data_IF_930768359979
#
_entry.id   IF_930768359979
#
_cell.length_a   1.000
_cell.length_b   1.000
_cell.length_c   1.000
_cell.angle_alpha   90.00
_cell.angle_beta   90.00
_cell.angle_gamma   90.00
#
_symmetry.space_group_name_H-M   'P 1'
#
loop_
_entity.id
_entity.type
_entity.pdbx_description
1 polymer ?
#
# COMPACT_ATOMS: atom_id res chain seq x y z
N UNK A 1 -17.69 10.70 5.71
CA UNK A 1 -16.59 11.23 5.30
C UNK A 1 -16.09 12.57 5.93
N UNK A 2 -15.52 12.49 6.55
CA UNK A 2 -14.72 13.87 6.86
C UNK A 2 -13.93 14.15 5.49
N UNK A 3 -13.70 15.43 5.35
CA UNK A 3 -13.21 15.34 3.58
C UNK A 3 -11.18 15.28 4.13
N UNK A 4 -11.04 14.29 3.09
CA UNK A 4 -9.34 14.28 3.15
C UNK A 4 -9.05 15.79 2.96
N UNK A 5 -7.95 16.55 3.94
CA UNK A 5 -7.77 17.70 3.81
C UNK A 5 -6.34 17.85 2.37
N UNK A 6 -6.89 17.96 1.16
CA UNK A 6 -6.17 17.75 -0.08
C UNK A 6 -4.86 18.33 0.08
N UNK A 7 -5.03 19.46 1.45
CA UNK A 7 -3.37 20.18 0.77
C UNK A 7 -2.70 19.78 2.27
N UNK A 8 -3.20 19.02 3.48
CA UNK A 8 -2.06 18.56 4.24
C UNK A 8 -1.71 17.12 3.60
N UNK A 9 -2.73 16.33 3.04
CA UNK A 9 -2.34 15.47 1.97
C UNK A 9 -0.88 15.02 0.57
N UNK A 10 -1.41 16.49 -0.05
CA UNK A 10 -0.45 17.15 -1.13
C UNK A 10 0.74 17.18 0.10
N UNK A 11 0.76 18.15 1.21
CA UNK A 11 2.21 18.37 2.13
C UNK A 11 2.63 17.08 1.94
N UNK A 12 1.81 15.64 2.73
CA UNK A 12 2.52 14.93 3.00
C UNK A 12 3.21 13.97 2.05
N UNK A 13 2.29 13.87 0.98
CA UNK A 13 2.97 13.08 -0.47
C UNK A 13 4.58 13.80 -0.66
N UNK A 14 4.25 15.38 -0.63
CA UNK A 14 5.51 16.09 -1.15
C UNK A 14 6.79 15.16 -0.50
N UNK A 15 6.56 15.59 0.78
CA UNK A 15 8.00 15.47 1.63
C UNK A 15 8.06 14.04 1.41
N UNK A 16 7.14 12.67 1.07
CA UNK A 16 7.30 11.43 0.84
C UNK A 16 8.33 11.28 -0.28
N UNK A 17 7.72 11.99 -1.55
CA UNK A 17 8.50 11.83 -2.68
C UNK A 17 9.86 12.71 -2.53
N UNK A 18 10.17 13.75 -2.18
CA UNK A 18 11.35 14.42 -1.80
C UNK A 18 12.44 13.16 -0.97
N UNK A 19 11.77 12.38 0.10
CA UNK A 19 12.50 11.53 0.80
C UNK A 19 13.07 10.51 -0.02
N UNK A 20 11.80 9.96 -0.99
CA UNK A 20 12.12 8.64 -1.72
C UNK A 20 13.02 9.13 -3.04
N UNK A 21 13.12 10.28 -3.30
CA UNK A 21 13.68 10.54 -5.05
C UNK A 21 15.26 10.59 -4.81
N UNK A 22 15.80 11.27 -3.30
CA UNK A 22 17.04 11.19 -3.33
C UNK A 22 17.69 10.36 -3.13
N UNK A 23 17.36 8.75 -3.05
CA UNK A 23 17.79 7.74 -2.91
C UNK A 23 18.53 7.39 -4.70
N UNK A 24 19.63 7.41 -4.75
CA UNK A 24 20.33 6.58 -6.22
C UNK A 24 20.76 5.76 -5.74
N UNK A 25 21.11 4.61 -6.98
CA UNK A 25 21.22 3.31 -6.91
C UNK A 25 20.90 2.02 -7.40
N UNK A 26 20.87 0.81 -6.97
CA UNK A 26 20.34 0.02 -7.26
C UNK A 26 18.95 -0.20 -7.15
N UNK A 27 17.97 -0.93 -7.79
CA UNK A 27 16.99 -1.57 -7.34
C UNK A 27 16.32 -1.46 -5.83
N UNK A 28 17.41 -2.61 -5.36
CA UNK A 28 16.86 -2.73 -4.10
C UNK A 28 17.45 -1.77 -3.29
N UNK A 29 18.53 -1.19 -3.33
CA UNK A 29 19.06 0.40 -2.86
C UNK A 29 17.74 1.37 -2.83
N UNK A 30 16.79 1.24 -3.92
CA UNK A 30 15.59 2.50 -4.44
C UNK A 30 14.51 1.96 -3.31
N UNK A 31 14.53 0.82 -3.48
CA UNK A 31 13.30 0.17 -2.46
C UNK A 31 13.40 0.12 -1.06
N UNK A 32 14.47 0.25 -0.70
CA UNK A 32 14.92 0.74 0.72
C UNK A 32 14.84 1.87 1.15
N UNK A 33 15.10 2.51 0.43
CA UNK A 33 14.68 3.96 0.25
C UNK A 33 13.74 4.19 0.45
N UNK A 34 12.80 4.49 -0.16
CA UNK A 34 11.00 4.28 -0.01
C UNK A 34 10.54 4.01 0.98
N UNK A 35 10.98 2.69 1.61
CA UNK A 35 11.07 2.04 2.98
C UNK A 35 11.02 2.78 3.94
N UNK A 36 12.28 3.41 3.78
CA UNK A 36 12.55 4.19 5.30
C UNK A 36 11.95 5.45 4.92
N UNK A 37 11.74 6.06 3.85
CA UNK A 37 11.00 7.17 3.69
C UNK A 37 9.74 7.32 4.20
N UNK A 38 9.00 5.83 3.89
CA UNK A 38 7.31 5.73 4.54
C UNK A 38 7.61 5.50 6.11
N UNK A 39 8.20 5.26 6.62
CA UNK A 39 8.62 5.35 7.76
C UNK A 39 8.72 6.44 8.30
N UNK A 40 9.61 7.09 7.66
CA UNK A 40 10.02 8.54 8.47
C UNK A 40 8.40 8.86 8.38
N UNK A 41 7.92 9.06 7.63
CA UNK A 41 6.85 9.86 7.09
C UNK A 41 5.43 9.54 8.10
N UNK A 42 5.44 8.32 8.00
CA UNK A 42 4.80 7.57 9.41
C UNK A 42 4.63 8.20 10.86
N UNK A 43 5.95 8.32 11.14
CA UNK A 43 6.79 8.95 12.08
C UNK A 43 6.23 10.43 12.32
N UNK A 44 6.45 11.04 11.42
CA UNK A 44 6.09 12.45 11.15
C UNK A 44 4.44 12.93 11.38
N UNK A 45 3.51 11.46 11.00
CA UNK A 45 2.40 11.68 11.64
C UNK A 45 1.75 11.00 13.13
N UNK A 46 3.10 10.73 14.00
CA UNK A 46 2.91 10.26 15.26
C UNK A 46 2.17 8.88 15.09
N UNK A 47 2.57 8.03 14.13
CA UNK A 47 1.91 6.73 14.10
C UNK A 47 3.82 5.77 13.92
N UNK A 48 3.61 4.67 14.64
CA UNK A 48 4.61 4.01 14.85
C UNK A 48 4.67 2.55 14.08
N UNK A 49 5.62 2.44 12.95
CA UNK A 49 5.66 1.64 11.91
C UNK A 49 6.41 0.45 13.17
N UNK A 50 5.36 -0.53 13.16
CA UNK A 50 5.75 -1.75 13.58
C UNK A 50 7.08 -3.14 12.94
N UNK A 51 7.99 -3.18 13.29
CA UNK A 51 9.19 -3.77 13.00
C UNK A 51 9.14 -3.86 11.66
N UNK A 52 9.78 -4.56 11.02
CA UNK A 52 10.20 -4.72 9.22
C UNK A 52 8.78 -4.86 8.37
N UNK A 53 8.70 -4.14 7.59
CA UNK A 53 7.37 -4.12 6.43
C UNK A 53 7.97 -5.70 5.53
N UNK A 54 6.93 -6.69 5.31
CA UNK A 54 6.87 -7.68 4.50
C UNK A 54 6.85 -7.05 2.79
N UNK A 55 7.85 -7.88 2.02
CA UNK A 55 7.56 -7.81 0.74
C UNK A 55 7.06 -9.05 -0.06
N UNK A 56 5.92 -9.43 -0.89
CA UNK A 56 5.32 -10.17 -1.02
C UNK A 56 5.31 -9.98 -2.93
N UNK A 57 6.01 -10.70 -3.36
CA UNK A 57 5.57 -11.22 -5.06
C UNK A 57 4.05 -10.97 -5.13
N UNK A 58 3.75 -11.24 -6.16
CA UNK A 58 2.36 -11.33 -6.72
C UNK A 58 1.91 -13.20 -6.44
N UNK A 59 2.52 -13.83 -6.66
CA UNK A 59 3.02 -15.20 -6.44
C UNK A 59 2.66 -15.76 -4.99
N UNK A 60 2.99 -14.87 -4.16
CA UNK A 60 2.40 -14.44 -2.21
C UNK A 60 1.28 -14.03 -2.43
N UNK A 61 0.73 -13.56 -3.43
CA UNK A 61 -0.64 -12.78 -2.68
C UNK A 61 -1.74 -13.14 -1.63
N UNK A 62 -2.09 -14.89 -1.63
CA UNK A 62 -2.91 -14.89 -0.72
C UNK A 62 -2.13 -14.97 0.50
N UNK A 63 -0.92 -15.20 1.10
CA UNK A 63 -0.09 -14.58 2.23
C UNK A 63 -0.24 -13.50 2.43
N UNK A 64 0.21 -12.40 1.37
CA UNK A 64 -0.49 -11.24 1.81
C UNK A 64 -1.77 -10.69 2.42
N UNK A 65 -2.43 -11.30 1.99
CA UNK A 65 -3.89 -10.55 2.28
C UNK A 65 -4.01 -11.67 4.00
N UNK A 66 -3.87 -13.16 3.41
CA UNK A 66 -3.54 -13.28 5.43
C UNK A 66 -3.54 -12.47 6.11
N UNK A 67 -1.65 -11.72 6.05
CA UNK A 67 -1.25 -11.06 6.83
C UNK A 67 -1.94 -10.13 7.18
N UNK A 68 -2.77 -9.35 6.05
CA UNK A 68 -3.57 -8.11 6.18
C UNK A 68 -3.93 -8.09 6.96
N UNK A 69 -5.41 -9.27 7.03
CA UNK A 69 -6.70 -9.86 7.60
C UNK A 69 -6.10 -10.06 8.99
N UNK A 70 -5.23 -9.94 9.52
CA UNK A 70 -4.46 -10.40 11.07
C UNK A 70 -5.54 -9.73 11.99
N UNK A 71 -6.60 -9.88 12.60
CA UNK A 71 -6.74 -9.22 13.85
C UNK A 71 -5.97 -8.28 14.65
N UNK A 72 -6.47 -7.33 15.12
CA UNK A 72 -5.92 -5.99 15.37
C UNK A 72 -5.34 -5.23 14.96
N UNK A 73 -4.65 -5.33 13.48
CA UNK A 73 -3.70 -4.68 12.73
C UNK A 73 -3.49 -3.45 12.25
N UNK A 74 -3.16 -2.30 11.73
CA UNK A 74 -3.40 -1.37 10.66
C UNK A 74 -2.00 -1.91 9.84
N UNK A 75 -2.07 -1.36 8.33
CA UNK A 75 -1.17 -2.02 7.58
C UNK A 75 -1.10 -0.40 6.80
N UNK A 76 0.01 -0.07 6.36
CA UNK A 76 0.45 0.86 4.89
C UNK A 76 1.14 -0.37 4.11
N UNK A 77 -0.09 -0.11 3.08
CA UNK A 77 0.50 -0.97 1.82
C UNK A 77 0.76 -0.49 0.64
N UNK A 78 2.13 -0.18 0.21
CA UNK A 78 2.89 -0.48 -1.57
C UNK A 78 2.75 -0.87 -2.15
N UNK A 79 1.47 -1.13 -3.22
CA UNK A 79 1.39 -1.91 -4.70
C UNK A 79 2.39 -1.24 -5.63
N UNK A 80 3.13 -2.18 -6.19
CA UNK A 80 4.00 -1.89 -7.00
C UNK A 80 3.60 -2.52 -7.79
N UNK A 81 3.36 -1.79 -9.48
CA UNK A 81 2.85 -2.53 -10.40
C UNK A 81 4.11 -2.20 -11.55
N UNK A 82 3.97 -3.25 -12.34
CA UNK A 82 4.94 -2.91 -14.14
C UNK A 82 3.81 -2.76 -15.10
N UNK A 83 4.26 -1.67 -15.79
CA UNK A 83 3.31 -0.79 -17.17
C UNK A 83 4.21 -0.36 -18.16
N UNK A 84 4.78 -1.28 -18.95
CA UNK A 84 5.30 -0.99 -20.15
C UNK A 84 6.91 -0.51 -19.77
N UNK A 85 7.79 -1.65 -18.97
CA UNK A 85 8.73 -1.31 -18.42
C UNK A 85 8.90 -0.35 -17.54
N UNK A 86 8.23 0.49 -17.19
CA UNK A 86 8.04 1.38 -16.20
C UNK A 86 7.12 0.45 -15.12
N UNK A 87 7.72 1.33 -13.61
CA UNK A 87 6.77 0.65 -12.54
C UNK A 87 6.18 1.99 -11.90
N UNK A 88 4.89 1.44 -11.63
CA UNK A 88 4.04 3.15 -11.09
C UNK A 88 3.88 1.79 -9.54
N UNK A 89 3.80 3.09 -8.76
CA UNK A 89 3.75 2.64 -7.00
C UNK A 89 2.14 3.61 -6.47
N UNK A 90 1.68 2.71 -5.87
CA UNK A 90 0.13 2.78 -5.09
C UNK A 90 0.70 2.85 -3.96
N UNK A 91 0.18 3.60 -3.01
CA UNK A 91 -0.54 3.30 -1.72
C UNK A 91 -1.96 3.42 -1.17
N UNK A 92 -2.07 2.40 -0.43
CA UNK A 92 -3.58 1.88 0.19
C UNK A 92 -3.53 1.52 1.72
N UNK A 93 -4.15 1.38 2.34
CA UNK A 93 -4.24 1.13 3.89
C UNK A 93 -5.39 0.02 4.25
N UNK A 94 -5.28 -0.69 5.82
CA UNK A 94 -5.82 -1.23 5.83
C UNK A 94 -6.39 -1.56 6.80
N UNK A 95 -6.80 -1.98 7.54
CA UNK A 95 -7.15 -2.49 8.98
C UNK A 95 -8.22 -3.67 9.05
N UNK A 96 -7.76 -4.49 10.56
CA UNK A 96 -8.40 -5.61 10.98
C UNK A 96 -8.64 -5.72 12.11
N UNK A 97 -10.32 -5.72 12.55
CA UNK A 97 -10.39 -5.93 13.97
C UNK A 97 -12.02 -6.90 13.56
N UNK A 98 -11.72 -7.71 14.69
CA UNK A 98 -13.56 -8.42 15.12
C UNK A 98 -13.86 -9.28 13.78
N UNK A 99 -12.48 -9.92 13.22
CA UNK A 99 -12.91 -10.56 11.72
C UNK A 99 -13.25 -9.93 10.29
N UNK A 100 -13.22 -8.74 10.77
CA UNK A 100 -13.41 -7.57 9.59
C UNK A 100 -12.09 -6.78 8.77
N UNK A 101 -12.15 -6.88 7.81
CA UNK A 101 -11.00 -6.08 7.41
C UNK A 101 -11.98 -4.70 6.44
N UNK A 102 -11.16 -3.86 6.96
CA UNK A 102 -11.79 -2.96 6.28
C UNK A 102 -10.31 -2.13 5.41
N UNK A 103 -10.50 -1.55 4.24
CA UNK A 103 -9.40 -1.53 3.30
C UNK A 103 -9.60 0.48 2.79
N UNK A 104 -9.20 1.48 2.70
CA UNK A 104 -8.78 2.65 1.70
C UNK A 104 -8.07 2.21 0.71
N UNK A 105 -8.89 3.36 -0.30
CA UNK A 105 -7.75 3.21 -1.49
C UNK A 105 -7.97 4.80 -2.03
N UNK A 106 -6.92 5.68 -1.94
CA UNK A 106 -7.77 6.81 -2.17
C UNK A 106 -7.95 7.12 -3.64
N UNK A 107 -8.06 6.64 -4.55
CA UNK A 107 -8.77 6.37 -6.12
C UNK A 107 -10.10 6.07 -5.99
N UNK A 108 -10.83 5.02 -5.09
CA UNK A 108 -11.82 4.55 -4.88
C UNK A 108 -12.55 4.31 -3.65
N UNK A 109 -11.93 4.96 -2.50
CA UNK A 109 -12.58 5.19 -1.36
C UNK A 109 -12.84 3.88 -0.39
N UNK A 110 -13.37 3.81 0.72
CA UNK A 110 -13.35 2.92 1.92
C UNK A 110 -13.60 1.26 1.37
N UNK A 111 -13.98 0.55 1.59
CA UNK A 111 -14.38 -0.77 1.20
C UNK A 111 -14.29 -1.66 2.88
N UNK A 112 -15.25 -2.53 2.95
CA UNK A 112 -15.29 -3.27 4.36
C UNK A 112 -15.11 -4.84 3.76
N UNK A 113 -15.04 -5.56 4.14
CA UNK A 113 -14.92 -7.14 4.00
C UNK A 113 -14.53 -7.74 5.14
N UNK A 114 -14.42 -9.23 4.90
CA UNK A 114 -14.22 -10.69 5.98
C UNK A 114 -13.00 -11.14 5.15
N UNK A 115 -12.00 -12.03 5.64
CA UNK A 115 -11.14 -12.67 5.27
C UNK A 115 -11.25 -13.59 4.45
N UNK A 116 -12.58 -14.73 4.16
CA UNK A 116 -13.08 -15.27 2.81
C UNK A 116 -13.52 -14.51 1.82
N UNK A 117 -13.92 -13.58 1.73
CA UNK A 117 -14.39 -12.16 0.76
C UNK A 117 -12.79 -11.59 0.41
N UNK A 118 -12.03 -11.18 1.19
CA UNK A 118 -10.98 -10.30 1.02
C UNK A 118 -9.82 -10.55 -0.50
N UNK A 119 -9.84 -11.85 -0.64
CA UNK A 119 -9.10 -12.45 -2.32
C UNK A 119 -9.92 -11.73 -3.11
N UNK A 120 -11.22 -12.29 -3.27
CA UNK A 120 -12.43 -11.54 -4.31
C UNK A 120 -12.36 -10.30 -4.46
N UNK A 121 -12.46 -9.18 -3.19
CA UNK A 121 -12.25 -8.03 -3.18
C UNK A 121 -11.00 -7.47 -3.67
N UNK A 122 -10.04 -8.19 -3.34
CA UNK A 122 -8.67 -7.59 -3.96
C UNK A 122 -8.47 -7.98 -5.33
N UNK A 123 -9.01 -8.79 -5.93
CA UNK A 123 -9.25 -9.17 -7.26
C UNK A 123 -9.80 -8.29 -8.39
N UNK A 124 -10.97 -7.46 -7.72
CA UNK A 124 -11.85 -6.88 -8.32
C UNK A 124 -11.12 -5.55 -8.17
N UNK A 125 -10.65 -4.83 -7.12
CA UNK A 125 -9.49 -3.99 -7.31
C UNK A 125 -8.53 -3.89 -7.76
N UNK A 126 -7.57 -5.00 -8.17
CA UNK A 126 -6.65 -5.66 -9.16
C UNK A 126 -7.07 -4.78 -10.62
N UNK A 127 -8.85 -5.18 -11.13
CA UNK A 127 -9.43 -5.39 -12.45
C UNK A 127 -9.48 -4.04 -12.66
N UNK A 128 -9.84 -3.09 -11.49
CA UNK A 128 -10.04 -1.73 -11.61
C UNK A 128 -8.98 -0.92 -12.17
N UNK A 129 -7.72 -1.51 -11.34
CA UNK A 129 -7.14 -0.71 -11.88
C UNK A 129 -6.24 -0.96 -13.14
N UNK A 130 -6.48 -1.99 -13.70
CA UNK A 130 -6.31 -2.24 -15.20
C UNK A 130 -6.64 -2.06 -15.95
N UNK A 131 -8.49 -1.93 -15.83
CA UNK A 131 -9.11 -1.50 -16.78
C UNK A 131 -8.58 -0.30 -17.02
N UNK A 132 -8.44 0.74 -15.87
CA UNK A 132 -7.87 2.38 -16.20
C UNK A 132 -6.90 2.44 -17.08
N UNK A 133 -5.95 1.61 -17.49
CA UNK A 133 -4.68 1.36 -18.21
C UNK A 133 -4.92 0.34 -19.24
N UNK A 134 -6.17 0.06 -19.90
CA UNK A 134 -5.68 -0.81 -20.96
C UNK A 134 -5.29 -2.38 -21.08
N UNK A 135 -5.52 -2.96 -19.52
CA UNK A 135 -4.89 -4.25 -19.19
C UNK A 135 -3.53 -4.30 -18.84
N UNK A 136 -3.09 -2.83 -19.06
CA UNK A 136 -0.88 -3.41 -19.19
C UNK A 136 -0.60 -3.46 -17.43
N UNK A 137 -1.77 -2.93 -16.72
CA UNK A 137 -0.96 -2.77 -14.83
C UNK A 137 -1.25 -4.35 -14.47
N UNK A 138 0.09 -4.32 -14.39
CA UNK A 138 0.23 -6.15 -13.40
C UNK A 138 0.98 -6.01 -12.25
N UNK A 139 0.36 -6.44 -11.40
CA UNK A 139 0.94 -6.18 -10.10
C UNK A 139 2.18 -7.39 -9.82
N UNK A 140 3.41 -6.50 -9.35
CA UNK A 140 4.69 -7.09 -9.07
C UNK A 140 4.66 -7.49 -7.70
N UNK A 141 4.76 -6.39 -6.85
CA UNK A 141 4.60 -6.52 -5.65
C UNK A 141 3.56 -6.07 -4.62
N UNK A 142 3.76 -6.34 -3.19
CA UNK A 142 3.54 -5.27 -2.09
C UNK A 142 4.57 -5.52 -1.22
N UNK A 143 4.65 -3.90 -0.78
CA UNK A 143 5.33 -3.75 0.63
C UNK A 143 4.19 -3.43 1.54
N UNK A 144 4.44 -4.69 2.33
CA UNK A 144 3.23 -4.30 3.79
C UNK A 144 3.94 -3.94 5.43
N UNK A 145 3.52 -2.72 5.49
CA UNK A 145 4.13 -1.58 6.84
C UNK A 145 3.02 -2.11 7.84
N UNK A 146 3.41 -2.42 8.74
CA UNK A 146 2.35 -2.81 10.15
C UNK A 146 2.59 -1.45 10.72
N UNK A 147 1.60 -0.70 11.32
CA UNK A 147 1.45 0.57 11.82
C UNK A 147 0.39 0.37 13.45
N UNK A 148 0.48 1.55 14.27
CA UNK A 148 0.00 1.44 15.66
C UNK A 148 -0.05 3.03 15.78
#
# INVERSE_FOLDING_TARGET
>A
MEALDLDHASDIQNQYENAAGSVSGSREQREAGRISARKTLLRSQDLQPVGEPSVFHADRQSTALQKIARDGSAHLISLCFENNGKRVRHAITASSSEGSVNLFDPNYGEFSTTLPELPSMFQNLMTRYGSRLNGHLQLESMVIQRVE
#
